data_IF_206444354798
#
_entry.id   IF_206444354798
#
_cell.length_a   1.000
_cell.length_b   1.000
_cell.length_c   1.000
_cell.angle_alpha   90.00
_cell.angle_beta   90.00
_cell.angle_gamma   90.00
#
_symmetry.space_group_name_H-M   'P 1'
#
loop_
_entity.id
_entity.type
_entity.pdbx_description
1 polymer ?
#
# COMPACT_ATOMS: atom_id res chain seq x y z
N UNK A 1 58.15 -14.15 27.48
CA UNK A 1 57.91 -14.66 26.20
C UNK A 1 56.24 -13.92 26.15
N UNK A 2 55.54 -13.36 25.29
CA UNK A 2 54.29 -12.77 25.18
C UNK A 2 53.64 -13.63 24.36
N UNK A 3 52.87 -14.16 24.34
CA UNK A 3 51.95 -15.01 23.42
C UNK A 3 51.29 -13.84 22.38
N UNK A 4 51.97 -13.63 21.43
CA UNK A 4 51.16 -13.11 20.61
C UNK A 4 49.63 -14.19 19.73
N UNK A 5 48.41 -13.68 20.40
CA UNK A 5 47.20 -14.16 19.82
C UNK A 5 47.27 -13.94 18.73
N UNK A 6 46.97 -14.62 17.73
CA UNK A 6 46.35 -15.26 16.13
C UNK A 6 45.43 -15.18 15.82
N UNK A 7 44.34 -14.42 16.36
CA UNK A 7 42.68 -14.46 16.58
C UNK A 7 42.98 -13.88 14.99
N UNK A 8 42.35 -14.19 14.16
CA UNK A 8 41.41 -13.42 12.48
C UNK A 8 40.23 -12.82 13.23
N UNK A 9 39.96 -11.48 13.38
CA UNK A 9 38.65 -10.94 14.27
C UNK A 9 38.08 -11.04 12.99
N UNK A 10 36.87 -11.89 12.76
CA UNK A 10 35.96 -11.99 11.73
C UNK A 10 34.54 -10.80 12.00
N UNK A 11 34.98 -9.88 11.04
CA UNK A 11 33.32 -8.80 11.63
C UNK A 11 32.89 -9.68 10.30
N UNK A 12 31.59 -9.91 10.91
CA UNK A 12 30.30 -10.42 10.18
C UNK A 12 29.95 -10.17 8.89
N UNK A 13 30.17 -9.31 8.21
CA UNK A 13 30.05 -8.49 6.78
C UNK A 13 31.30 -8.11 6.00
N UNK A 14 32.19 -8.84 5.91
CA UNK A 14 33.77 -8.40 5.47
C UNK A 14 34.25 -9.95 4.73
N UNK A 15 34.24 -9.54 3.49
CA UNK A 15 35.04 -10.42 2.25
C UNK A 15 36.51 -10.20 2.37
N UNK A 16 36.81 -11.46 2.84
CA UNK A 16 38.39 -11.99 3.11
C UNK A 16 39.32 -10.72 2.58
N UNK A 17 39.60 -10.46 2.99
CA UNK A 17 40.60 -9.25 2.72
C UNK A 17 42.14 -10.17 3.22
N UNK A 18 42.19 -11.23 1.99
CA UNK A 18 43.49 -11.42 1.48
C UNK A 18 45.25 -10.64 1.64
N UNK A 19 45.51 -10.70 2.36
CA UNK A 19 47.01 -9.36 2.60
C UNK A 19 47.55 -9.46 0.95
N UNK A 20 47.26 -8.33 0.25
CA UNK A 20 47.76 -8.13 -1.20
C UNK A 20 46.76 -7.24 -2.46
N UNK A 21 45.42 -7.45 -2.33
CA UNK A 21 44.53 -7.05 -3.06
C UNK A 21 44.68 -5.75 -2.98
N UNK A 22 44.92 -4.70 -2.19
CA UNK A 22 44.77 -3.33 -2.53
C UNK A 22 45.62 -2.98 -3.49
N UNK A 23 46.57 -3.28 -4.14
CA UNK A 23 47.33 -3.15 -5.43
C UNK A 23 47.23 -4.24 -6.97
N UNK A 24 45.98 -5.55 -6.81
CA UNK A 24 45.95 -6.12 -7.55
C UNK A 24 45.21 -5.69 -8.83
N UNK A 25 44.77 -4.49 -8.93
CA UNK A 25 43.77 -3.80 -10.05
C UNK A 25 45.13 -2.69 -10.62
N UNK A 26 45.24 -2.51 -11.93
CA UNK A 26 45.77 -1.68 -12.50
C UNK A 26 45.38 -0.08 -12.25
N UNK A 27 46.32 0.87 -11.62
CA UNK A 27 45.88 2.15 -11.53
C UNK A 27 45.18 3.13 -12.49
N UNK A 28 44.51 3.60 -12.40
CA UNK A 28 43.80 4.47 -13.02
C UNK A 28 43.07 3.67 -14.41
N UNK A 29 42.81 2.60 -14.12
CA UNK A 29 42.07 1.90 -14.83
C UNK A 29 40.73 1.68 -14.47
N UNK A 30 40.01 2.10 -13.15
CA UNK A 30 38.82 1.83 -12.40
C UNK A 30 38.24 3.44 -12.60
N UNK A 31 37.11 3.73 -12.56
CA UNK A 31 36.46 4.80 -12.26
C UNK A 31 37.24 6.26 -12.65
N UNK A 32 37.65 6.09 -13.51
CA UNK A 32 38.99 7.31 -14.09
C UNK A 32 38.03 8.22 -15.34
N UNK A 33 37.81 9.31 -15.81
CA UNK A 33 37.46 9.83 -16.52
C UNK A 33 38.45 11.01 -17.26
N UNK A 34 38.45 11.24 -18.67
CA UNK A 34 39.46 12.00 -18.99
C UNK A 34 38.54 13.07 -19.42
N UNK A 35 39.41 14.54 -18.88
CA UNK A 35 39.03 15.73 -19.51
C UNK A 35 39.46 15.98 -20.68
N UNK A 36 38.36 16.35 -21.50
CA UNK A 36 38.56 16.92 -22.55
C UNK A 36 38.15 18.48 -22.54
N UNK A 37 39.26 19.54 -23.75
CA UNK A 37 39.14 21.03 -23.42
C UNK A 37 39.36 21.29 -22.19
N UNK A 38 39.85 20.92 -21.22
CA UNK A 38 40.25 21.63 -19.90
C UNK A 38 38.47 21.51 -19.51
N UNK A 39 37.60 20.99 -19.81
CA UNK A 39 36.41 21.09 -19.25
C UNK A 39 36.42 20.03 -17.81
N UNK A 40 37.04 20.68 -16.47
CA UNK A 40 36.67 19.71 -15.77
C UNK A 40 35.50 19.43 -15.23
N UNK A 41 34.30 20.66 -15.18
CA UNK A 41 33.42 20.18 -14.59
C UNK A 41 32.21 19.36 -15.19
N UNK A 42 32.27 19.32 -16.34
CA UNK A 42 31.70 18.49 -17.47
C UNK A 42 32.18 17.14 -17.45
N UNK A 43 33.31 16.79 -16.89
CA UNK A 43 33.99 15.50 -16.97
C UNK A 43 33.71 14.92 -15.18
N UNK A 44 33.47 15.90 -14.26
CA UNK A 44 32.98 15.41 -12.76
C UNK A 44 31.55 15.30 -12.65
N UNK A 45 31.04 16.49 -13.50
CA UNK A 45 29.65 15.53 -13.17
C UNK A 45 29.37 14.36 -14.25
N UNK A 46 29.91 14.30 -15.03
CA UNK A 46 30.11 12.83 -16.12
C UNK A 46 31.01 11.63 -15.17
N UNK A 47 31.73 12.00 -14.15
CA UNK A 47 31.88 10.67 -12.83
C UNK A 47 31.35 10.37 -11.86
N UNK A 48 30.38 11.75 -11.66
CA UNK A 48 29.26 11.54 -10.78
C UNK A 48 28.23 10.97 -11.11
N UNK A 49 27.77 11.13 -12.24
CA UNK A 49 26.75 10.05 -12.79
C UNK A 49 26.68 8.69 -12.77
N UNK A 50 28.42 8.35 -13.26
CA UNK A 50 28.13 7.30 -13.56
C UNK A 50 28.29 6.25 -11.98
N UNK A 51 29.05 7.07 -11.03
CA UNK A 51 29.05 6.94 -10.07
C UNK A 51 27.81 6.58 -9.00
N UNK A 52 26.61 7.50 -9.29
CA UNK A 52 25.27 7.21 -8.93
C UNK A 52 24.37 6.23 -9.29
N UNK A 53 24.56 6.07 -10.76
CA UNK A 53 24.09 4.89 -11.60
C UNK A 53 24.32 3.42 -11.17
N UNK A 54 25.68 3.26 -11.02
CA UNK A 54 26.39 2.18 -10.69
C UNK A 54 25.81 1.95 -8.59
N UNK A 55 25.57 3.19 -8.14
CA UNK A 55 24.97 3.13 -6.88
C UNK A 55 25.77 3.39 -5.55
N UNK A 56 27.27 3.75 -6.37
CA UNK A 56 28.35 4.09 -5.32
C UNK A 56 28.73 4.75 -4.40
N UNK A 57 27.35 6.08 -4.85
CA UNK A 57 27.68 7.41 -3.89
C UNK A 57 26.26 7.06 -2.38
N UNK A 58 25.39 6.29 -2.73
CA UNK A 58 24.61 5.15 -1.69
C UNK A 58 25.32 4.61 -1.14
N UNK A 59 26.25 3.81 -1.71
CA UNK A 59 26.73 2.63 -0.55
C UNK A 59 27.60 3.87 0.18
N UNK A 60 28.43 4.78 -0.60
CA UNK A 60 29.47 5.60 0.74
C UNK A 60 28.32 6.42 1.81
N UNK A 61 27.41 6.81 1.75
CA UNK A 61 26.57 7.19 2.27
C UNK A 61 25.96 6.43 3.48
N UNK A 62 25.26 5.46 3.29
CA UNK A 62 24.82 4.29 3.82
C UNK A 62 25.85 3.57 4.62
N UNK A 63 26.94 3.14 4.17
CA UNK A 63 28.62 3.01 5.18
C UNK A 63 28.86 3.84 6.14
N UNK A 64 28.35 5.07 6.07
CA UNK A 64 28.98 6.18 7.06
C UNK A 64 28.97 6.13 8.44
N UNK A 65 27.72 5.46 8.72
CA UNK A 65 26.96 4.69 10.15
C UNK A 65 26.77 3.29 9.77
N UNK A 66 26.94 2.58 11.00
CA UNK A 66 26.26 1.08 11.16
C UNK A 66 25.20 1.34 11.27
N UNK A 67 25.04 0.50 9.95
CA UNK A 67 23.26 -0.07 9.86
C UNK A 67 22.79 -0.97 10.65
N UNK A 68 21.52 -1.20 11.46
CA UNK A 68 21.13 -2.56 11.66
C UNK A 68 20.50 -3.56 10.50
N UNK A 69 20.80 -4.86 10.75
CA UNK A 69 20.24 -5.99 9.34
C UNK A 69 18.75 -5.04 9.47
N UNK A 70 18.52 -5.45 10.41
CA UNK A 70 16.82 -5.41 10.16
C UNK A 70 15.98 -4.20 10.00
N UNK A 71 17.30 -2.93 10.02
CA UNK A 71 17.02 -1.34 9.11
C UNK A 71 16.99 -1.31 7.85
N UNK A 72 18.15 -2.26 7.57
CA UNK A 72 19.04 -2.51 5.91
C UNK A 72 17.70 -3.21 5.46
N UNK A 73 17.02 -4.39 5.66
CA UNK A 73 15.86 -5.51 5.60
C UNK A 73 14.57 -4.72 4.94
N UNK A 74 14.66 -3.71 5.97
CA UNK A 74 13.29 -2.67 6.01
C UNK A 74 13.47 -1.72 4.46
N UNK A 75 14.28 -0.69 4.77
CA UNK A 75 14.87 -0.08 3.62
C UNK A 75 15.09 -1.20 2.15
N UNK A 76 15.49 -1.84 2.18
CA UNK A 76 15.51 -3.02 0.85
C UNK A 76 13.78 -3.11 0.55
N UNK A 77 13.00 -3.27 1.35
CA UNK A 77 11.64 -3.75 0.90
C UNK A 77 10.61 -2.00 0.37
N UNK A 78 11.34 -1.69 1.36
CA UNK A 78 11.08 -0.16 0.74
C UNK A 78 10.87 0.26 -0.64
N UNK A 79 12.43 0.08 -0.91
CA UNK A 79 13.21 0.32 -2.24
C UNK A 79 12.52 -0.24 -3.19
N UNK A 80 12.51 -1.94 -3.20
CA UNK A 80 11.73 -2.66 -3.69
C UNK A 80 10.59 -2.46 -3.81
N UNK A 81 9.37 -1.81 -3.35
CA UNK A 81 7.76 -1.91 -3.66
C UNK A 81 7.98 -0.14 -4.26
N UNK A 82 8.36 0.97 -4.06
CA UNK A 82 8.67 1.99 -4.60
C UNK A 82 8.88 1.86 -5.76
N UNK A 83 9.89 1.42 -5.87
CA UNK A 83 10.25 0.76 -7.62
C UNK A 83 9.63 0.42 -8.61
N UNK A 84 8.66 -1.20 -8.43
CA UNK A 84 7.36 -1.64 -8.58
C UNK A 84 6.48 -0.25 -9.16
N UNK A 85 6.06 0.25 -7.87
CA UNK A 85 5.42 1.19 -7.55
C UNK A 85 5.57 2.15 -8.98
N UNK A 86 6.35 2.81 -8.89
CA UNK A 86 6.81 3.92 -9.93
C UNK A 86 6.76 3.09 -11.11
N UNK A 87 7.56 2.05 -11.67
CA UNK A 87 7.39 1.38 -12.86
C UNK A 87 5.73 1.42 -13.53
N UNK A 88 5.02 0.53 -12.35
CA UNK A 88 3.69 0.35 -12.81
C UNK A 88 3.03 1.84 -13.13
N UNK A 89 3.22 2.86 -12.49
CA UNK A 89 2.37 4.30 -12.31
C UNK A 89 3.43 4.77 -13.97
N UNK A 90 4.20 4.95 -14.11
CA UNK A 90 4.68 5.24 -15.27
C UNK A 90 4.20 4.78 -16.99
N UNK A 91 4.28 3.08 -16.18
CA UNK A 91 3.01 2.05 -17.82
C UNK A 91 2.16 3.02 -17.40
N UNK A 92 1.40 3.11 -16.46
CA UNK A 92 -0.18 3.27 -16.62
C UNK A 92 -0.09 5.16 -17.40
N UNK A 93 0.91 5.43 -16.62
CA UNK A 93 0.80 6.76 -17.55
C UNK A 93 0.91 6.95 -18.89
N UNK A 94 1.75 6.19 -19.36
CA UNK A 94 2.23 6.11 -21.02
C UNK A 94 0.83 5.53 -21.59
N UNK A 95 0.39 4.31 -21.18
CA UNK A 95 -0.77 3.98 -21.55
C UNK A 95 -2.36 5.42 -21.63
N UNK A 96 -2.46 6.15 -20.65
CA UNK A 96 -3.40 6.94 -20.79
C UNK A 96 -2.92 8.43 -21.07
N UNK A 97 -1.94 8.47 -21.70
CA UNK A 97 -1.09 9.77 -22.15
C UNK A 97 -1.66 9.45 -23.70
N UNK A 98 -2.10 8.11 -24.09
CA UNK A 98 -2.87 7.96 -25.63
C UNK A 98 -4.28 8.75 -25.42
N UNK A 99 -5.23 8.82 -24.34
CA UNK A 99 -5.87 9.40 -24.20
C UNK A 99 -5.81 10.81 -23.70
N UNK A 100 -4.62 11.31 -23.74
CA UNK A 100 -5.03 13.24 -23.76
C UNK A 100 -4.77 13.72 -25.17
N UNK A 101 -5.58 13.63 -25.25
CA UNK A 101 -6.63 13.96 -27.00
C UNK A 101 -7.64 15.37 -26.40
N UNK A 102 -8.23 16.11 -27.05
CA UNK A 102 -8.89 17.01 -27.17
C UNK A 102 -10.47 16.04 -26.87
N UNK A 103 -11.38 16.29 -26.20
CA UNK A 103 -12.64 15.78 -26.00
C UNK A 103 -13.33 15.68 -26.98
N UNK A 104 -13.78 14.39 -27.22
CA UNK A 104 -14.13 14.01 -28.75
C UNK A 104 -15.44 14.77 -28.96
N UNK A 105 -16.10 14.63 -27.69
CA UNK A 105 -17.57 15.23 -27.51
C UNK A 105 -17.63 16.31 -26.79
N UNK A 106 -16.79 17.69 -26.84
CA UNK A 106 -17.46 18.96 -26.43
C UNK A 106 -19.00 18.77 -26.05
N UNK A 107 -19.47 19.27 -25.16
CA UNK A 107 -20.51 19.42 -24.65
C UNK A 107 -21.56 18.30 -23.80
N UNK A 108 -21.14 16.90 -23.64
CA UNK A 108 -21.78 16.12 -23.21
C UNK A 108 -20.90 16.26 -21.18
N UNK A 109 -21.05 17.06 -21.06
CA UNK A 109 -20.74 17.59 -19.36
C UNK A 109 -21.75 17.27 -18.17
N UNK A 110 -22.89 16.59 -19.17
CA UNK A 110 -23.93 15.33 -18.61
C UNK A 110 -23.62 13.97 -18.67
N UNK A 111 -22.15 13.92 -18.03
CA UNK A 111 -21.67 12.36 -18.39
C UNK A 111 -22.42 10.91 -17.94
N UNK A 112 -23.52 11.25 -17.04
CA UNK A 112 -24.72 10.67 -16.81
C UNK A 112 -25.90 11.05 -17.19
N UNK A 113 -27.38 9.88 -17.48
CA UNK A 113 -28.01 9.94 -18.42
C UNK A 113 -29.15 10.79 -16.86
N UNK A 114 -29.43 11.90 -17.02
CA UNK A 114 -30.68 12.52 -16.13
C UNK A 114 -31.58 11.18 -15.48
N UNK A 115 -31.75 11.21 -14.19
CA UNK A 115 -32.81 10.25 -14.12
C UNK A 115 -32.87 8.50 -14.34
N UNK A 116 -31.44 8.25 -14.42
CA UNK A 116 -31.46 6.72 -14.68
C UNK A 116 -30.67 6.31 -13.54
N UNK A 117 -30.17 7.05 -12.33
CA UNK A 117 -29.83 6.66 -11.34
C UNK A 117 -30.80 6.72 -10.16
N UNK A 118 -30.98 6.35 -9.06
CA UNK A 118 -31.75 6.96 -7.92
C UNK A 118 -32.42 7.46 -8.22
N UNK A 119 -33.95 7.04 -9.19
CA UNK A 119 -34.87 7.37 -9.68
C UNK A 119 -35.54 6.14 -9.19
N UNK A 120 -37.10 6.55 -8.69
CA UNK A 120 -38.56 5.73 -8.26
C UNK A 120 -39.56 6.59 -9.25
N UNK A 121 -40.43 5.43 -9.80
CA UNK A 121 -41.28 5.98 -10.32
C UNK A 121 -42.72 5.91 -8.75
N UNK A 122 -43.40 6.91 -9.14
CA UNK A 122 -44.56 7.07 -8.04
C UNK A 122 -45.51 6.28 -9.26
N UNK A 123 -45.95 5.18 -8.18
CA UNK A 123 -47.90 4.36 -8.62
C UNK A 123 -48.65 5.13 -8.05
N UNK A 124 -49.86 4.71 -8.79
CA UNK A 124 -51.34 5.16 -8.03
C UNK A 124 -51.06 6.03 -7.43
N UNK A 125 -50.39 7.26 -7.48
CA UNK A 125 -49.89 8.69 -6.55
C UNK A 125 -49.80 8.65 -5.06
N UNK A 126 -48.93 7.35 -4.52
CA UNK A 126 -48.84 7.47 -3.34
C UNK A 126 -46.95 7.32 -3.42
N UNK A 127 -47.07 8.61 -2.97
CA UNK A 127 -45.44 9.38 -2.79
C UNK A 127 -45.08 8.61 -1.60
N UNK A 128 -45.26 8.57 -0.41
CA UNK A 128 -45.35 8.03 1.01
C UNK A 128 -44.07 6.67 0.41
N UNK A 129 -44.66 5.43 0.08
CA UNK A 129 -44.37 4.79 -0.50
C UNK A 129 -43.07 4.43 -1.64
N UNK A 130 -43.02 5.32 -1.98
CA UNK A 130 -42.31 6.05 -3.56
C UNK A 130 -40.96 6.24 -2.64
N UNK A 131 -41.30 6.73 -1.61
CA UNK A 131 -39.94 7.57 -0.80
C UNK A 131 -39.19 6.53 0.30
N UNK A 132 -40.19 6.33 0.70
CA UNK A 132 -39.64 5.00 2.09
C UNK A 132 -39.01 3.88 1.07
N UNK A 133 -39.12 3.39 -0.20
CA UNK A 133 -38.72 2.74 -1.24
C UNK A 133 -37.34 3.44 -1.41
N UNK A 134 -37.43 4.97 -2.14
CA UNK A 134 -35.56 5.28 -2.62
C UNK A 134 -35.09 5.35 -1.03
N UNK A 135 -35.49 5.65 0.26
CA UNK A 135 -34.53 5.56 1.47
C UNK A 135 -33.91 4.20 1.70
N UNK A 136 -35.06 3.42 1.62
CA UNK A 136 -34.79 1.82 1.73
C UNK A 136 -32.80 1.10 0.68
N UNK A 137 -33.08 1.82 -0.97
CA UNK A 137 -32.45 1.36 -1.45
C UNK A 137 -31.28 2.21 -1.33
N UNK A 138 -31.15 3.72 -0.88
CA UNK A 138 -29.86 4.76 -0.49
C UNK A 138 -29.29 3.81 0.46
N UNK A 139 -30.14 3.12 1.57
CA UNK A 139 -29.24 2.72 2.75
C UNK A 139 -28.98 1.36 2.75
N UNK A 140 -29.67 0.66 2.02
CA UNK A 140 -28.75 -0.68 1.45
C UNK A 140 -27.49 -0.19 0.67
N UNK A 141 -27.12 0.71 -0.21
CA UNK A 141 -26.22 1.35 -0.71
C UNK A 141 -25.19 1.55 0.39
N UNK A 142 -25.36 2.01 1.28
CA UNK A 142 -24.93 2.42 2.39
C UNK A 142 -24.42 4.12 2.39
N UNK A 143 -25.28 4.94 1.05
CA UNK A 143 -25.19 6.21 0.93
C UNK A 143 -25.65 6.91 1.71
N UNK A 144 -26.56 6.58 2.61
CA UNK A 144 -27.17 7.46 4.27
C UNK A 144 -25.93 7.74 4.65
N UNK A 145 -25.57 6.51 4.74
CA UNK A 145 -24.36 6.36 6.16
C UNK A 145 -22.96 7.43 5.89
N UNK A 146 -22.54 7.07 4.28
CA UNK A 146 -22.05 7.97 3.64
C UNK A 146 -22.24 9.83 3.91
N UNK A 147 -23.45 9.58 3.80
CA UNK A 147 -23.33 11.43 3.91
C UNK A 147 -23.46 12.28 5.00
N UNK A 148 -23.85 11.12 5.99
CA UNK A 148 -23.85 11.65 7.58
C UNK A 148 -22.34 11.81 8.08
N UNK A 149 -21.51 10.50 7.70
CA UNK A 149 -19.75 10.33 7.87
C UNK A 149 -19.05 11.83 7.25
N UNK A 150 -19.65 11.50 5.89
CA UNK A 150 -19.17 13.65 5.05
C UNK A 150 -19.10 14.29 5.75
N UNK A 151 -20.60 14.72 6.26
CA UNK A 151 -20.80 16.28 6.60
C UNK A 151 -19.90 16.88 7.79
N UNK A 152 -19.02 16.32 8.43
CA UNK A 152 -17.87 16.89 9.32
C UNK A 152 -16.56 15.99 8.94
N UNK A 153 -15.09 16.47 8.91
CA UNK A 153 -13.93 15.94 8.61
C UNK A 153 -13.71 15.25 9.80
N UNK A 154 -13.70 13.59 9.57
CA UNK A 154 -13.34 12.34 10.35
C UNK A 154 -11.42 12.17 9.97
N UNK A 155 -10.57 11.83 11.25
CA UNK A 155 -9.15 11.87 11.11
C UNK A 155 -9.20 10.88 10.72
N UNK A 156 -8.07 10.23 10.31
CA UNK A 156 -8.12 8.98 9.33
C UNK A 156 -8.06 7.81 10.42
N UNK A 157 -7.30 8.22 11.98
CA UNK A 157 -7.52 6.91 12.71
C UNK A 157 -9.04 6.92 13.10
N UNK A 158 -9.70 7.67 13.63
CA UNK A 158 -11.20 7.97 13.93
C UNK A 158 -11.69 6.47 12.90
N UNK A 159 -11.69 7.17 11.69
CA UNK A 159 -11.89 6.24 10.79
C UNK A 159 -11.86 4.56 10.44
N UNK A 160 -10.30 3.96 10.74
CA UNK A 160 -10.20 3.47 10.90
C UNK A 160 -10.36 2.85 12.54
N UNK A 161 -10.44 2.82 13.49
CA UNK A 161 -10.98 2.72 14.66
C UNK A 161 -12.77 2.03 14.43
N UNK A 162 -14.02 3.03 13.53
CA UNK A 162 -15.19 2.93 13.71
C UNK A 162 -14.73 1.66 12.21
N UNK A 163 -14.35 1.31 11.62
CA UNK A 163 -14.41 0.83 10.27
C UNK A 163 -14.15 -0.81 11.37
N UNK A 164 -12.55 -0.97 12.23
CA UNK A 164 -12.75 -1.94 12.74
C UNK A 164 -13.63 -2.88 13.47
N UNK A 165 -14.32 -1.55 14.54
CA UNK A 165 -15.40 -1.87 15.28
C UNK A 165 -16.84 -2.24 13.96
N UNK A 166 -17.03 -2.05 13.30
CA UNK A 166 -17.88 -2.41 12.42
C UNK A 166 -18.21 -4.15 11.65
N UNK A 167 -16.89 -3.75 11.47
CA UNK A 167 -16.42 -5.25 10.44
C UNK A 167 -16.23 -6.20 11.91
N UNK A 168 -16.26 -6.25 13.17
CA UNK A 168 -16.31 -7.73 14.40
C UNK A 168 -17.75 -7.34 14.71
N UNK A 169 -18.38 -5.92 15.00
CA UNK A 169 -19.67 -6.41 15.14
C UNK A 169 -20.64 -6.67 13.80
N UNK A 170 -20.45 -6.73 12.92
CA UNK A 170 -20.51 -7.62 11.95
C UNK A 170 -20.68 -9.05 11.93
N UNK A 171 -19.45 -9.37 12.05
CA UNK A 171 -19.25 -10.67 12.21
C UNK A 171 -19.84 -11.49 13.22
N UNK A 172 -19.52 -10.86 14.34
CA UNK A 172 -20.40 -11.51 16.07
C UNK A 172 -22.06 -11.66 15.75
N UNK A 173 -22.32 -10.60 15.22
CA UNK A 173 -23.93 -10.49 14.95
C UNK A 173 -24.19 -11.50 13.17
N UNK A 174 -23.14 -11.67 12.74
CA UNK A 174 -23.59 -13.07 11.56
C UNK A 174 -23.47 -14.51 12.62
N UNK A 175 -22.42 -14.44 13.12
CA UNK A 175 -22.09 -15.68 14.13
C UNK A 175 -23.18 -16.03 14.85
N UNK A 176 -23.96 -14.99 15.53
CA UNK A 176 -24.70 -15.00 16.24
C UNK A 176 -26.27 -15.55 15.58
N UNK A 177 -26.32 -14.81 15.01
CA UNK A 177 -27.60 -15.30 13.58
C UNK A 177 -27.67 -16.71 13.28
N UNK A 178 -26.75 -17.16 13.06
CA UNK A 178 -26.49 -18.46 12.43
C UNK A 178 -26.43 -19.73 13.46
N UNK A 179 -26.12 -19.39 14.73
CA UNK A 179 -25.95 -20.15 15.65
C UNK A 179 -27.91 -19.80 16.31
N UNK A 180 -27.89 -18.90 16.71
CA UNK A 180 -29.91 -18.39 16.67
C UNK A 180 -30.57 -19.60 15.95
N UNK A 181 -30.59 -19.61 13.95
CA UNK A 181 -31.17 -20.25 13.47
C UNK A 181 -30.96 -21.68 13.83
N UNK A 182 -29.64 -22.04 13.91
CA UNK A 182 -29.48 -23.62 14.32
C UNK A 182 -30.04 -24.53 15.25
N UNK A 183 -29.96 -23.28 16.85
CA UNK A 183 -30.59 -24.00 18.42
C UNK A 183 -32.10 -24.14 17.86
N UNK A 184 -32.83 -22.77 16.87
CA UNK A 184 -34.53 -22.56 16.53
C UNK A 184 -34.74 -24.01 16.19
N UNK A 185 -34.04 -25.30 15.70
CA UNK A 185 -34.44 -26.40 15.17
C UNK A 185 -34.90 -26.99 16.37
N UNK A 186 -34.40 -26.87 17.97
CA UNK A 186 -34.37 -27.52 19.51
C UNK A 186 -35.86 -26.57 19.84
N UNK A 187 -36.11 -25.15 19.04
CA UNK A 187 -37.32 -24.44 19.92
C UNK A 187 -38.69 -25.14 19.82
N UNK A 188 -38.84 -26.31 20.64
CA UNK A 188 -39.75 -27.14 20.48
C UNK A 188 -40.39 -27.37 21.96
N UNK A 189 -42.05 -27.66 22.61
CA UNK A 189 -41.97 -28.41 24.09
C UNK A 189 -40.94 -29.38 24.25
N UNK A 190 -40.63 -29.31 25.22
CA UNK A 190 -39.96 -30.67 25.85
C UNK A 190 -40.57 -31.88 25.94
N UNK A 191 -39.38 -33.04 25.51
CA UNK A 191 -40.06 -33.94 24.88
C UNK A 191 -40.38 -34.94 26.47
N UNK A 192 -39.57 -34.77 27.54
CA UNK A 192 -39.99 -35.41 28.48
C UNK A 192 -39.85 -34.59 29.65
N UNK A 193 -41.40 -34.27 29.71
CA UNK A 193 -41.52 -32.99 30.64
C UNK A 193 -41.96 -34.14 32.20
N UNK A 194 -41.19 -33.98 33.21
CA UNK A 194 -41.28 -34.26 34.32
C UNK A 194 -40.05 -35.19 35.14
N UNK A 195 -39.04 -35.31 34.19
CA UNK A 195 -38.16 -36.12 34.58
C UNK A 195 -36.89 -34.96 35.37
N UNK A 196 -36.75 -35.05 36.67
CA UNK A 196 -35.92 -34.51 37.68
C UNK A 196 -34.77 -35.01 37.51
N UNK A 197 -33.77 -34.08 36.41
CA UNK A 197 -32.57 -34.92 36.85
C UNK A 197 -31.69 -34.64 38.32
N UNK A 198 -31.71 -35.50 39.07
CA UNK A 198 -30.90 -35.45 40.13
C UNK A 198 -30.01 -34.56 39.98
#
# INVERSE_FOLDING_TARGET
MVRKWRGTLTQPFAVKLFKGIWNAHPRYATRTVMVKDNDVDSAFSLLNRLLDAEGLLKIVRRTQYYQKPYMQRQQLSIEASTAIFNEDMNRKMHFLMRKNRPDAYPGIWNAHPRYATRTVMVKDNDVDSAFSLLNRLLDAEGLLKIVRRTQYYQKPYMQRQQLSIEASTAIFNEDMNRKMHFLMRKNRPDAYPGQITS
#
